data_IF_530807908543
#
_entry.id   IF_530807908543
#
_cell.length_a   1.000
_cell.length_b   1.000
_cell.length_c   1.000
_cell.angle_alpha   90.00
_cell.angle_beta   90.00
_cell.angle_gamma   90.00
#
_symmetry.space_group_name_H-M   'P 1'
#
loop_
_entity.id
_entity.type
_entity.pdbx_description
1 polymer ?
#
# COMPACT_ATOMS: atom_id res chain seq x y z
N UNK A 1 -19.83 53.67 14.95
CA UNK A 1 -18.86 52.55 15.08
C UNK A 1 -19.74 51.17 13.92
N UNK A 2 -18.40 51.10 12.76
CA UNK A 2 -18.93 50.21 11.84
C UNK A 2 -18.61 48.62 12.62
N UNK A 3 -19.27 47.86 12.87
CA UNK A 3 -18.89 46.41 13.11
C UNK A 3 -18.17 45.81 11.52
N UNK A 4 -17.14 45.21 12.05
CA UNK A 4 -16.37 44.94 10.81
C UNK A 4 -16.69 43.59 11.21
N UNK A 5 -17.33 42.85 10.68
CA UNK A 5 -17.81 41.17 11.09
C UNK A 5 -16.02 40.38 10.30
N UNK A 6 -15.97 40.58 11.23
CA UNK A 6 -14.37 39.42 11.37
C UNK A 6 -14.79 37.89 10.63
N UNK A 7 -15.12 37.86 9.57
CA UNK A 7 -14.90 36.32 8.91
C UNK A 7 -14.08 35.21 9.68
N UNK A 8 -14.62 34.53 10.22
CA UNK A 8 -13.67 33.37 11.04
C UNK A 8 -13.31 32.64 9.86
N UNK A 9 -12.43 32.59 9.90
CA UNK A 9 -11.76 31.32 8.09
C UNK A 9 -11.95 30.35 8.70
N UNK A 10 -12.46 29.45 8.55
CA UNK A 10 -12.47 28.09 8.69
C UNK A 10 -12.18 27.41 8.08
N UNK A 11 -11.33 26.30 8.98
CA UNK A 11 -10.60 25.10 8.07
C UNK A 11 -11.32 23.98 7.70
N UNK A 12 -11.26 24.04 6.64
CA UNK A 12 -12.02 22.93 5.58
C UNK A 12 -11.43 21.35 5.28
N UNK A 13 -12.05 20.53 5.88
CA UNK A 13 -12.23 18.51 5.58
C UNK A 13 -12.54 18.39 4.21
N UNK A 14 -11.72 17.80 3.30
CA UNK A 14 -12.02 17.41 1.97
C UNK A 14 -11.89 15.66 2.02
N UNK A 15 -13.02 15.02 1.72
CA UNK A 15 -12.62 13.66 0.88
C UNK A 15 -11.79 13.28 0.19
N UNK A 16 -10.90 12.59 0.19
CA UNK A 16 -10.22 12.22 -1.30
C UNK A 16 -10.35 10.70 -1.66
N UNK A 17 -10.46 9.69 -2.32
CA UNK A 17 -10.55 8.53 -3.16
C UNK A 17 -9.23 8.35 -3.56
N UNK A 18 -8.25 7.78 -3.03
CA UNK A 18 -7.12 7.64 -3.65
C UNK A 18 -6.76 6.20 -4.11
N UNK A 19 -6.19 5.82 -5.46
CA UNK A 19 -6.45 4.41 -6.10
C UNK A 19 -4.29 4.12 -6.01
N UNK A 20 -4.14 3.34 -5.67
CA UNK A 20 -3.01 2.53 -5.20
C UNK A 20 -2.68 1.31 -5.69
N UNK A 21 -1.50 0.37 -5.91
CA UNK A 21 -0.81 -0.40 -6.15
C UNK A 21 -0.18 -0.79 -5.26
N UNK A 22 0.58 -1.93 -5.16
CA UNK A 22 1.41 -2.90 -4.25
C UNK A 22 2.21 -3.79 -4.45
N UNK A 23 3.28 -4.18 -4.45
CA UNK A 23 3.88 -5.47 -4.09
C UNK A 23 3.88 -5.98 -2.55
N UNK A 24 3.03 -6.94 -2.33
CA UNK A 24 2.95 -7.16 -1.32
C UNK A 24 3.74 -8.33 -0.48
N UNK A 25 4.80 -8.86 -0.84
CA UNK A 25 5.85 -10.21 -0.69
C UNK A 25 6.81 -9.87 0.87
N UNK A 26 6.97 -8.12 0.82
CA UNK A 26 7.45 -7.94 2.04
C UNK A 26 6.81 -6.94 2.81
N UNK A 27 5.78 -7.28 2.96
CA UNK A 27 4.77 -6.53 3.84
C UNK A 27 4.25 -7.31 4.56
N UNK A 28 4.01 -7.27 5.81
CA UNK A 28 2.74 -8.72 7.05
C UNK A 28 1.31 -7.66 6.66
N UNK A 29 0.69 -8.71 7.01
CA UNK A 29 -0.47 -8.31 7.71
C UNK A 29 -0.57 -7.93 9.17
N UNK A 30 -0.95 -6.60 9.28
CA UNK A 30 -0.74 -6.31 10.95
C UNK A 30 -1.94 -5.85 11.35
N UNK A 31 -3.02 -6.71 11.92
CA UNK A 31 -3.28 -6.49 13.46
C UNK A 31 -3.39 -7.93 14.31
N UNK A 32 -2.19 -7.64 15.30
CA UNK A 32 -2.37 -8.73 16.35
C UNK A 32 -2.22 -7.38 17.30
N UNK A 33 -2.62 -7.16 18.14
CA UNK A 33 -2.46 -5.72 19.17
C UNK A 33 -0.92 -5.96 20.22
N UNK A 34 -0.56 -4.59 20.22
CA UNK A 34 1.22 -5.05 20.50
C UNK A 34 2.29 -5.05 20.07
N UNK A 35 2.75 -4.93 18.76
CA UNK A 35 3.62 -4.98 17.49
C UNK A 35 3.75 -3.66 17.28
N UNK A 36 4.74 -2.62 16.83
CA UNK A 36 5.10 -1.37 16.43
C UNK A 36 3.97 -1.32 15.04
N UNK A 37 3.51 -0.48 14.96
CA UNK A 37 2.76 -0.72 13.34
C UNK A 37 3.69 -0.57 12.53
N UNK A 38 4.95 -0.72 12.12
CA UNK A 38 6.10 -0.69 11.43
C UNK A 38 5.63 -2.17 10.18
N UNK A 39 5.34 -2.05 9.30
CA UNK A 39 5.45 -2.99 8.45
C UNK A 39 3.89 -2.99 7.55
N UNK A 40 2.79 -2.10 7.75
CA UNK A 40 1.87 -2.76 6.79
C UNK A 40 1.34 -1.61 5.75
N UNK A 41 1.01 -1.97 4.78
CA UNK A 41 0.42 -1.13 3.69
C UNK A 41 -0.13 0.21 4.15
N UNK A 42 -0.72 0.22 5.07
CA UNK A 42 -1.68 0.76 5.64
C UNK A 42 -0.77 2.08 6.21
N UNK A 43 0.09 1.60 6.89
CA UNK A 43 0.83 2.45 8.02
C UNK A 43 2.08 3.21 7.29
N UNK A 44 2.51 2.20 5.96
CA UNK A 44 3.16 3.63 4.96
C UNK A 44 2.90 4.16 4.51
N UNK A 45 1.41 4.25 4.17
CA UNK A 45 0.37 5.14 3.35
C UNK A 45 0.28 6.25 4.27
N UNK A 46 -0.40 6.20 5.64
CA UNK A 46 -0.48 7.15 6.78
C UNK A 46 0.84 8.18 7.05
N UNK A 47 1.82 7.07 7.36
CA UNK A 47 3.29 7.92 7.42
C UNK A 47 3.90 9.13 6.13
N UNK A 48 3.19 8.81 4.79
CA UNK A 48 3.61 9.38 3.58
C UNK A 48 2.94 10.12 3.41
N UNK A 49 2.05 10.35 3.71
CA UNK A 49 1.07 11.53 3.47
C UNK A 49 0.53 12.15 4.59
N UNK A 50 1.34 12.09 5.87
CA UNK A 50 1.42 13.17 7.13
C UNK A 50 2.72 13.34 7.07
N UNK A 51 3.69 12.74 6.14
CA UNK A 51 5.11 13.83 6.29
C UNK A 51 5.06 14.29 4.39
N UNK A 52 4.15 13.74 4.04
CA UNK A 52 4.44 14.61 2.53
C UNK A 52 3.25 16.12 2.60
N UNK A 53 1.91 15.84 3.41
CA UNK A 53 1.01 17.16 3.14
C UNK A 53 0.89 17.58 4.49
N UNK A 54 1.67 17.45 5.68
CA UNK A 54 1.04 17.52 7.20
C UNK A 54 -0.15 18.26 6.88
N UNK A 55 -1.11 17.46 7.23
CA UNK A 55 -2.56 18.14 7.26
C UNK A 55 -2.80 17.96 9.04
N UNK A 56 -4.28 18.97 9.02
CA UNK A 56 -4.24 19.69 10.57
C UNK A 56 -3.95 18.43 11.50
N UNK A 57 -5.09 17.54 11.28
CA UNK A 57 -5.47 16.42 12.31
C UNK A 57 -5.03 14.97 12.02
N UNK A 58 -3.86 15.32 11.06
CA UNK A 58 -3.09 13.94 10.32
C UNK A 58 -4.11 13.05 9.53
N UNK A 59 -3.69 12.43 8.99
CA UNK A 59 -4.13 11.07 8.05
C UNK A 59 -5.30 10.08 8.14
N UNK A 60 -6.39 10.07 8.26
CA UNK A 60 -7.54 9.29 8.61
C UNK A 60 -7.88 8.55 7.13
N UNK A 61 -7.63 7.14 7.07
CA UNK A 61 -7.45 6.47 6.05
C UNK A 61 -8.57 5.65 6.36
N UNK A 62 -9.46 4.88 4.88
CA UNK A 62 -10.01 3.33 4.40
C UNK A 62 -9.92 2.96 3.84
N UNK A 63 -9.28 1.75 4.24
CA UNK A 63 -9.25 0.92 2.72
C UNK A 63 -10.42 0.13 2.02
N UNK A 64 -10.47 -0.16 0.40
CA UNK A 64 -11.50 -0.53 -0.08
C UNK A 64 -11.83 -2.18 0.53
N UNK A 65 -10.17 -2.69 0.69
CA UNK A 65 -10.07 -3.89 0.91
C UNK A 65 -8.46 -4.10 1.74
N UNK A 66 -9.10 -5.65 2.56
CA UNK A 66 -8.04 -5.71 3.45
C UNK A 66 -7.35 -6.66 2.36
N UNK A 67 -5.66 -6.52 2.42
CA UNK A 67 -5.03 -8.05 1.62
C UNK A 67 -4.15 -9.06 2.99
N UNK A 68 -4.04 -9.92 2.72
CA UNK A 68 -3.49 -11.31 3.59
C UNK A 68 -1.66 -10.56 2.89
N UNK A 69 -1.06 -11.17 4.10
CA UNK A 69 0.59 -10.85 4.37
C UNK A 69 0.92 -11.64 2.75
N UNK A 70 1.87 -10.45 2.13
CA UNK A 70 2.20 -11.45 0.73
C UNK A 70 1.38 -11.60 -0.42
N UNK A 71 0.19 -10.87 -0.55
CA UNK A 71 -0.50 -10.69 -1.51
C UNK A 71 -0.17 -9.25 -1.96
N UNK A 72 -0.29 -8.96 -3.34
CA UNK A 72 -0.19 -8.06 -4.37
C UNK A 72 -1.34 -7.51 -4.57
N UNK A 73 -1.61 -6.16 -4.62
CA UNK A 73 -2.62 -4.81 -5.66
C UNK A 73 -1.74 -4.37 -6.62
N UNK A 74 -2.84 -4.86 -7.68
CA UNK A 74 -3.05 -4.32 -8.92
C UNK A 74 -3.34 -2.37 -8.66
N UNK A 75 -4.51 -2.67 -8.20
CA UNK A 75 -4.99 -1.74 -7.62
C UNK A 75 -6.12 -1.84 -6.65
N UNK A 76 -5.86 -1.00 -5.65
CA UNK A 76 -6.45 -1.03 -4.93
C UNK A 76 -7.00 0.37 -4.25
N UNK A 77 -8.09 0.89 -3.27
CA UNK A 77 -8.17 2.00 -2.95
C UNK A 77 -8.43 2.34 -1.77
N UNK A 78 -8.08 3.68 -1.16
CA UNK A 78 -8.72 3.88 -0.09
C UNK A 78 -9.35 5.65 0.03
N UNK A 79 -10.26 5.58 0.70
CA UNK A 79 -10.53 6.93 0.97
C UNK A 79 -9.46 7.33 2.19
N UNK A 80 -9.43 9.26 1.98
CA UNK A 80 -9.13 10.09 3.40
C UNK A 80 -9.69 11.26 3.33
N UNK A 81 -9.60 11.36 4.70
CA UNK A 81 -10.44 13.18 5.32
C UNK A 81 -8.84 13.68 5.37
N UNK A 82 -8.43 15.01 4.66
CA UNK A 82 -7.72 15.88 4.69
C UNK A 82 -8.12 17.29 4.80
N UNK A 83 -7.49 17.68 6.28
CA UNK A 83 -7.61 19.28 6.60
C UNK A 83 -6.24 19.53 6.52
N UNK A 84 -6.52 20.79 5.08
CA UNK A 84 -4.91 22.24 4.39
C UNK A 84 -4.93 23.01 5.93
N UNK A 85 -3.72 23.00 6.10
CA UNK A 85 -3.41 23.88 7.44
C UNK A 85 -3.57 25.53 6.99
N UNK A 86 -3.71 26.16 5.84
CA UNK A 86 -3.75 27.34 5.32
C UNK A 86 -5.80 27.11 5.28
N UNK A 87 -5.96 28.03 5.89
CA UNK A 87 -7.26 27.99 5.70
C UNK A 87 -8.62 28.25 4.39
N UNK A 88 -9.47 27.88 4.25
CA UNK A 88 -10.11 27.69 3.00
C UNK A 88 -9.43 27.05 1.96
N UNK A 89 -8.60 26.51 2.27
CA UNK A 89 -7.83 25.87 0.92
C UNK A 89 -7.87 24.63 0.77
N UNK A 90 -7.73 23.68 -0.30
CA UNK A 90 -7.91 22.19 -0.12
C UNK A 90 -6.29 21.76 -0.89
N UNK A 91 -6.16 20.62 -1.01
CA UNK A 91 -5.08 19.87 -1.54
C UNK A 91 -5.68 19.58 -2.81
N UNK A 92 -4.72 20.08 -4.12
CA UNK A 92 -5.46 19.83 -5.27
C UNK A 92 -5.39 17.60 -5.46
N UNK A 93 -6.18 16.79 -6.38
CA UNK A 93 -6.08 15.70 -6.20
C UNK A 93 -4.36 15.27 -6.71
N UNK A 94 -3.47 15.72 -8.06
CA UNK A 94 -2.74 16.26 -8.64
C UNK A 94 -0.90 15.94 -7.84
N UNK A 95 -1.69 17.32 -6.45
CA UNK A 95 -0.29 17.62 -5.73
C UNK A 95 -0.49 15.96 -4.44
N UNK A 96 -1.47 16.00 -4.21
CA UNK A 96 -1.86 14.29 -2.91
C UNK A 96 -0.88 12.78 -3.44
N UNK A 97 -1.28 13.16 -5.59
CA UNK A 97 -0.78 12.29 -5.66
C UNK A 97 1.13 12.12 -5.88
N UNK A 98 1.21 13.23 -6.09
CA UNK A 98 2.84 13.47 -6.86
C UNK A 98 3.86 13.62 -4.95
N UNK A 99 3.03 14.36 -4.21
CA UNK A 99 3.95 14.35 -3.03
C UNK A 99 3.83 12.66 -2.33
N UNK A 100 2.91 12.10 -2.38
CA UNK A 100 3.11 11.11 -1.59
C UNK A 100 3.71 10.22 -2.57
N UNK A 101 3.55 9.84 -3.50
CA UNK A 101 4.93 9.08 -4.19
C UNK A 101 6.05 9.67 -3.96
N UNK A 102 6.43 10.87 -3.55
CA UNK A 102 7.81 11.19 -3.69
C UNK A 102 7.91 11.10 -2.34
N UNK A 103 7.35 11.36 -1.75
CA UNK A 103 7.51 10.45 -0.10
C UNK A 103 7.91 8.81 0.32
N UNK A 104 6.99 8.08 -0.77
CA UNK A 104 6.97 6.84 -0.68
C UNK A 104 8.41 6.27 -1.50
N UNK A 105 8.99 6.65 -2.63
CA UNK A 105 10.12 6.95 -3.12
C UNK A 105 11.80 7.14 -2.05
N UNK A 106 11.11 7.97 -0.65
CA UNK A 106 12.29 8.37 -0.14
C UNK A 106 12.97 7.58 0.64
N UNK A 107 14.23 7.43 0.82
CA UNK A 107 14.55 5.91 1.67
C UNK A 107 15.61 6.40 3.02
N UNK A 108 14.99 7.12 3.79
CA UNK A 108 15.49 7.42 5.13
C UNK A 108 14.99 5.67 6.40
N UNK A 109 16.44 5.04 6.30
CA UNK A 109 16.07 3.70 7.00
C UNK A 109 15.25 2.68 6.79
N UNK A 110 15.72 1.35 6.74
CA UNK A 110 15.43 -0.11 6.48
C UNK A 110 13.95 -0.12 6.38
N UNK A 111 12.89 0.41 7.41
CA UNK A 111 11.45 0.49 7.16
C UNK A 111 11.19 0.85 6.40
N UNK A 112 11.76 2.02 5.66
CA UNK A 112 11.27 3.31 4.46
C UNK A 112 11.78 1.79 3.15
N UNK A 113 12.38 0.91 2.77
CA UNK A 113 12.94 0.11 1.93
C UNK A 113 11.77 -0.34 1.47
N UNK A 114 10.56 -0.59 2.00
CA UNK A 114 9.44 -0.31 1.55
C UNK A 114 8.91 -0.25 0.51
N UNK A 115 8.78 1.05 1.56
CA UNK A 115 8.10 2.12 0.58
C UNK A 115 7.94 2.59 -0.84
N UNK A 116 8.96 2.15 -1.55
CA UNK A 116 9.31 1.80 -3.10
C UNK A 116 8.49 0.61 -3.62
N UNK A 117 7.37 -0.42 -2.67
CA UNK A 117 6.95 -1.50 -3.35
C UNK A 117 5.45 -1.14 -3.33
N UNK A 118 5.10 0.34 -3.30
CA UNK A 118 3.59 1.14 -2.99
C UNK A 118 3.79 2.33 -4.25
N UNK A 119 2.42 2.65 -4.92
CA UNK A 119 2.98 3.48 -6.08
C UNK A 119 1.25 3.88 -5.91
N UNK A 120 0.87 5.16 -5.58
CA UNK A 120 -0.25 6.41 -5.89
C UNK A 120 -0.67 6.00 -7.23
N UNK A 121 -1.80 5.68 -7.74
CA UNK A 121 -2.09 5.41 -9.14
C UNK A 121 -2.65 6.90 -9.62
N UNK A 122 -3.54 7.51 -8.46
CA UNK A 122 -4.24 8.84 -8.59
C UNK A 122 -5.10 8.89 -7.96
N UNK A 123 -5.42 10.51 -7.40
CA UNK A 123 -6.92 10.65 -6.40
C UNK A 123 -7.63 11.78 -7.15
N UNK A 124 -9.07 11.67 -6.66
CA UNK A 124 -9.68 12.32 -6.52
C UNK A 124 -10.78 13.25 -5.82
N UNK A 125 -10.95 14.27 -5.64
CA UNK A 125 -12.08 14.40 -4.96
C UNK A 125 -13.34 13.97 -4.54
N UNK A 126 -13.86 13.62 -3.32
CA UNK A 126 -15.40 12.58 -3.73
C UNK A 126 -15.98 13.18 -2.82
N UNK A 127 -17.31 13.15 -2.46
CA UNK A 127 -18.66 13.22 -1.13
C UNK A 127 -17.88 13.12 0.08
N UNK A 128 -18.36 14.05 1.06
CA UNK A 128 -18.02 13.40 2.20
C UNK A 128 -18.76 11.81 2.67
N UNK A 129 -19.34 11.82 2.29
CA UNK A 129 -20.05 10.93 3.03
C UNK A 129 -19.60 9.50 2.21
N UNK A 130 -18.89 9.44 1.17
CA UNK A 130 -18.55 8.44 0.58
C UNK A 130 -17.36 7.92 1.05
N UNK A 131 -17.55 6.04 1.14
CA UNK A 131 -16.94 5.11 2.06
C UNK A 131 -16.07 4.16 0.79
N UNK A 132 -14.93 3.94 0.90
CA UNK A 132 -14.40 3.30 -0.14
C UNK A 132 -14.81 1.40 -0.31
N UNK A 133 -15.01 1.41 0.94
CA UNK A 133 -15.43 -0.14 1.09
C UNK A 133 -16.67 -0.35 1.15
N UNK A 134 -17.51 0.73 1.40
CA UNK A 134 -19.48 0.16 1.66
C UNK A 134 -19.82 0.71 0.39
N UNK A 135 -19.28 1.61 -0.49
CA UNK A 135 -19.74 2.15 -1.54
C UNK A 135 -18.79 1.04 -3.33
N UNK A 136 -17.93 0.06 -2.79
CA UNK A 136 -17.31 -0.74 -3.45
C UNK A 136 -18.65 -1.54 -4.12
N UNK A 137 -18.54 -2.00 -5.43
CA UNK A 137 -19.82 -2.72 -6.07
C UNK A 137 -19.25 -4.30 -6.00
N UNK A 138 -17.76 -4.28 -6.17
CA UNK A 138 -16.89 -5.82 -6.50
C UNK A 138 -15.68 -5.80 -6.08
N UNK A 139 -15.27 -6.55 -6.01
CA UNK A 139 -13.64 -6.77 -5.86
C UNK A 139 -13.12 -7.84 -6.99
N UNK A 140 -12.10 -7.86 -7.25
CA UNK A 140 -11.76 -9.14 -8.80
C UNK A 140 -10.37 -9.50 -8.03
N UNK A 141 -10.18 -10.84 -7.93
CA UNK A 141 -9.19 -11.29 -7.59
C UNK A 141 -8.24 -12.21 -8.42
N UNK A 142 -6.62 -11.87 -8.33
CA UNK A 142 -5.89 -12.86 -9.91
C UNK A 142 -4.97 -13.68 -9.06
N UNK A 143 -5.33 -14.99 -9.38
CA UNK A 143 -4.37 -15.71 -8.56
C UNK A 143 -3.60 -16.71 -10.15
N UNK A 144 -2.24 -16.86 -9.93
CA UNK A 144 -1.27 -16.65 -10.80
C UNK A 144 -0.57 -18.29 -10.21
N UNK A 145 -0.74 -19.58 -10.77
CA UNK A 145 0.16 -20.50 -10.33
C UNK A 145 0.88 -20.63 -11.31
N UNK A 146 2.23 -20.88 -11.08
CA UNK A 146 3.64 -21.81 -11.70
C UNK A 146 3.63 -22.98 -11.40
N UNK A 147 3.52 -23.71 -12.40
CA UNK A 147 3.65 -25.56 -12.45
C UNK A 147 4.97 -25.53 -13.06
N UNK A 148 5.87 -26.54 -12.00
CA UNK A 148 7.04 -27.06 -12.77
C UNK A 148 6.97 -28.60 -13.53
N UNK A 149 7.53 -28.88 -14.79
CA UNK A 149 7.45 -29.92 -15.33
C UNK A 149 8.42 -30.98 -14.43
N UNK A 150 8.13 -32.31 -13.85
CA UNK A 150 8.51 -33.34 -13.02
C UNK A 150 10.09 -33.64 -13.14
N UNK A 151 10.70 -33.21 -14.59
CA UNK A 151 12.20 -33.51 -14.74
C UNK A 151 13.17 -33.31 -13.70
N UNK A 152 12.57 -32.01 -13.01
CA UNK A 152 13.83 -30.97 -11.74
C UNK A 152 13.64 -31.67 -10.42
N UNK A 153 12.29 -32.44 -10.39
CA UNK A 153 12.03 -33.18 -9.01
C UNK A 153 12.75 -34.56 -8.53
N UNK A 154 13.75 -34.98 -9.89
CA UNK A 154 14.20 -36.37 -9.33
C UNK A 154 15.54 -36.18 -8.83
N UNK A 155 16.31 -34.74 -8.71
CA UNK A 155 17.11 -34.66 -8.67
C UNK A 155 17.69 -33.97 -6.89
N UNK A 156 16.29 -33.67 -6.54
CA UNK A 156 16.02 -32.81 -5.33
C UNK A 156 15.90 -33.96 -4.10
N UNK A 157 15.55 -35.30 -4.33
CA UNK A 157 15.22 -35.96 -3.23
C UNK A 157 16.59 -36.66 -2.34
N UNK A 158 17.52 -36.67 -2.69
CA UNK A 158 18.56 -37.12 -2.25
C UNK A 158 19.27 -36.27 -1.21
N UNK A 159 18.68 -35.17 -1.00
CA UNK A 159 19.36 -34.13 0.05
C UNK A 159 18.84 -34.69 1.70
N UNK A 160 19.71 -34.84 2.63
CA UNK A 160 19.30 -35.28 4.11
C UNK A 160 18.54 -34.23 4.94
N UNK A 161 18.09 -33.27 4.43
CA UNK A 161 16.96 -32.19 5.32
C UNK A 161 16.31 -31.05 4.59
N UNK A 162 14.73 -31.95 5.29
CA UNK A 162 13.43 -30.76 4.20
C UNK A 162 13.87 -29.70 4.28
N UNK A 163 14.38 -28.92 4.94
CA UNK A 163 14.37 -27.38 4.93
C UNK A 163 15.66 -27.13 3.63
N UNK A 164 16.89 -28.02 3.11
CA UNK A 164 17.90 -27.65 2.40
C UNK A 164 17.54 -27.95 1.24
N UNK A 165 16.02 -28.78 0.70
CA UNK A 165 15.79 -29.42 -0.11
C UNK A 165 14.32 -28.46 -1.13
N UNK A 166 13.90 -27.64 0.64
CA UNK A 166 12.94 -26.69 -0.31
C UNK A 166 13.22 -25.45 -0.81
N UNK A 167 14.56 -24.88 0.32
CA UNK A 167 15.65 -23.79 -0.52
C UNK A 167 16.17 -23.60 -1.63
N UNK A 168 16.62 -25.48 -1.62
CA UNK A 168 17.47 -25.41 -3.21
C UNK A 168 16.09 -25.34 -4.24
N UNK A 169 14.91 -26.07 -3.75
CA UNK A 169 14.01 -26.35 -4.91
C UNK A 169 13.54 -24.84 -5.24
N UNK A 170 13.34 -24.13 -4.06
CA UNK A 170 12.64 -22.10 -4.30
C UNK A 170 14.38 -21.22 -4.95
N UNK A 171 15.30 -22.14 -4.99
CA UNK A 171 16.64 -21.29 -5.74
C UNK A 171 16.51 -21.78 -7.30
N UNK A 172 16.12 -22.84 -7.57
CA UNK A 172 16.08 -23.92 -9.33
C UNK A 172 14.83 -23.08 -9.49
N UNK A 173 13.42 -22.84 -9.05
CA UNK A 173 12.50 -22.16 -9.26
C UNK A 173 12.45 -20.35 -9.79
N UNK A 174 13.44 -20.03 -8.93
CA UNK A 174 13.85 -18.47 -9.33
C UNK A 174 14.55 -18.25 -10.40
N UNK A 175 15.56 -19.20 -10.78
CA UNK A 175 16.08 -19.39 -12.17
C UNK A 175 15.32 -19.07 -12.97
N UNK A 176 14.31 -20.19 -13.24
CA UNK A 176 13.48 -20.03 -14.58
C UNK A 176 12.31 -18.88 -14.46
N UNK A 177 11.89 -18.11 -12.94
CA UNK A 177 10.70 -17.52 -13.11
C UNK A 177 11.11 -16.05 -13.95
N UNK A 178 10.16 -15.66 -14.99
CA UNK A 178 10.79 -14.11 -15.74
C UNK A 178 11.15 -13.35 -14.39
N UNK A 179 12.15 -12.56 -14.81
CA UNK A 179 12.55 -10.76 -13.99
C UNK A 179 11.76 -10.38 -13.45
N UNK A 180 10.38 -10.16 -14.25
CA UNK A 180 9.32 -9.59 -13.63
C UNK A 180 8.10 -10.28 -12.29
N UNK A 181 8.66 -11.05 -12.21
CA UNK A 181 8.31 -12.41 -11.29
C UNK A 181 9.21 -12.61 -10.15
N UNK A 182 10.14 -12.21 -9.96
CA UNK A 182 11.32 -12.75 -8.85
C UNK A 182 10.68 -12.19 -7.63
N UNK A 183 9.89 -11.36 -7.23
CA UNK A 183 9.46 -10.75 -6.26
C UNK A 183 7.86 -10.27 -6.01
N UNK A 184 7.13 -11.67 -7.36
CA UNK A 184 5.75 -11.49 -7.05
C UNK A 184 5.29 -12.99 -6.87
N UNK A 185 6.05 -14.00 -6.47
CA UNK A 185 5.86 -15.31 -6.66
C UNK A 185 5.89 -15.86 -5.17
N UNK A 186 4.92 -16.39 -5.06
CA UNK A 186 5.20 -17.45 -3.18
C UNK A 186 5.48 -18.89 -3.90
N UNK A 187 6.69 -19.54 -3.11
CA UNK A 187 6.69 -20.63 -3.92
C UNK A 187 5.95 -21.90 -2.58
N UNK A 188 5.12 -22.15 -2.48
CA UNK A 188 4.31 -23.09 -1.82
C UNK A 188 5.08 -24.99 -2.11
N UNK A 189 5.95 -25.36 -1.19
CA UNK A 189 6.47 -26.96 -0.86
C UNK A 189 6.26 -27.24 -0.09
#
# INVERSE_FOLDING_TARGET
MSNTLKTTSSLRTCRYLVHFSYIGTKYKQVRLDNLEPDGTIQSALERSINRALHPVYGCRMGTSSRTDAGVHAYSNTFHVDLTHPIPETIYTPSFVTEATNRMLTFNDHEILSLNQLIRILGTSLVPSYFHSRINAKWRVYVYRLAIMDHIDQFNLNHSPSRRLSQQMQYQSLRSHLPLSQLNRCHVVG
#
